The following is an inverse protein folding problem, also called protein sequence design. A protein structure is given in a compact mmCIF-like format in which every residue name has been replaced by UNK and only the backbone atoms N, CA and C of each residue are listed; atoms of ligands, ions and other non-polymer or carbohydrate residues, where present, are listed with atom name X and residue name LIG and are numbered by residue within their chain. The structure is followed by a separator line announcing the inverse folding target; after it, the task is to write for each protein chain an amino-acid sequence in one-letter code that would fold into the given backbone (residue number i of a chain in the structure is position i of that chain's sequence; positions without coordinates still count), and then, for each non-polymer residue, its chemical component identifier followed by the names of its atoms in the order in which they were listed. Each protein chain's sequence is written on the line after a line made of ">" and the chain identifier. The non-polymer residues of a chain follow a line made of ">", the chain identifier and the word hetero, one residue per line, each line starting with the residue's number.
data_IF_923214346849
#
_entry.id   IF_923214346849
#
_cell.length_a   1.000
_cell.length_b   1.000
_cell.length_c   1.000
_cell.angle_alpha   90.00
_cell.angle_beta   90.00
_cell.angle_gamma   90.00
#
_symmetry.space_group_name_H-M   'P 1'
#
loop_
_entity.id
_entity.type
_entity.pdbx_description
1 polymer ?
#
# COMPACT_ATOMS: atom_id res chain seq x y z
N UNK A 1 -4.77 10.95 6.28
CA UNK A 1 -4.83 9.28 5.51
C UNK A 1 -3.70 8.88 6.54
N UNK A 2 -3.75 7.68 6.98
CA UNK A 2 -2.36 7.36 7.59
C UNK A 2 -1.24 6.29 6.90
N UNK A 3 0.22 6.63 6.84
CA UNK A 3 0.64 6.20 6.44
C UNK A 3 0.62 4.68 5.72
N UNK A 4 -0.18 3.83 6.11
CA UNK A 4 0.32 2.35 6.22
C UNK A 4 -0.81 2.07 4.97
N UNK A 5 -1.92 2.71 4.26
CA UNK A 5 -2.50 2.92 3.73
C UNK A 5 -1.90 3.68 2.41
N UNK A 6 -1.28 4.72 2.53
CA UNK A 6 -0.67 5.46 1.75
C UNK A 6 1.00 4.59 0.65
N UNK A 7 1.55 4.02 1.66
CA UNK A 7 2.53 3.56 1.39
C UNK A 7 2.20 2.17 1.06
N UNK A 8 0.99 1.44 1.15
CA UNK A 8 0.37 0.28 0.69
C UNK A 8 -0.05 0.67 -1.01
N UNK A 9 -0.46 2.10 -1.01
CA UNK A 9 -0.40 2.72 -2.65
C UNK A 9 0.10 2.64 -3.39
N UNK A 10 1.51 3.06 -2.65
CA UNK A 10 2.83 2.94 -3.54
C UNK A 10 3.76 1.82 -4.06
N UNK A 11 3.64 1.01 -3.03
CA UNK A 11 3.71 -0.64 -3.19
C UNK A 11 2.56 -1.10 -3.89
N UNK A 12 1.88 -1.45 -4.04
CA UNK A 12 0.89 -1.35 -5.05
C UNK A 12 1.50 -1.37 -6.58
N UNK A 13 1.83 0.16 -6.63
CA UNK A 13 1.93 1.05 -8.01
C UNK A 13 3.58 0.08 -8.07
N UNK A 14 4.69 -0.09 -7.24
CA UNK A 14 5.32 -0.60 -7.88
C UNK A 14 5.64 -2.17 -7.95
N UNK A 15 5.00 -2.71 -7.42
CA UNK A 15 4.40 -3.90 -7.87
C UNK A 15 3.88 -4.45 -9.21
N UNK A 16 2.98 -3.65 -9.53
CA UNK A 16 2.71 -3.46 -11.11
C UNK A 16 3.28 -2.88 -12.05
N UNK A 17 3.86 -2.12 -11.57
CA UNK A 17 5.34 -1.79 -12.56
C UNK A 17 6.23 -3.05 -12.80
N UNK A 18 6.96 -3.33 -12.11
CA UNK A 18 7.54 -4.41 -11.91
C UNK A 18 6.95 -5.48 -12.32
N UNK A 19 5.63 -6.21 -12.27
CA UNK A 19 4.86 -7.60 -13.02
C UNK A 19 5.05 -7.22 -14.35
N UNK A 20 4.91 -5.87 -15.34
CA UNK A 20 4.66 -5.37 -16.49
C UNK A 20 6.07 -5.97 -17.36
N UNK A 21 7.13 -5.17 -15.76
CA UNK A 21 8.49 -5.18 -16.72
C UNK A 21 9.07 -6.43 -16.73
N UNK A 22 7.98 -7.34 -15.63
CA UNK A 22 8.83 -8.96 -15.94
C UNK A 22 8.14 -9.66 -17.19
N UNK A 23 6.98 -9.16 -17.43
CA UNK A 23 6.01 -9.72 -18.75
C UNK A 23 7.18 -9.41 -19.76
N UNK A 24 7.40 -7.88 -19.81
CA UNK A 24 7.59 -7.92 -21.57
C UNK A 24 8.80 -8.01 -21.38
N UNK A 25 9.99 -8.35 -20.47
CA UNK A 25 11.25 -8.66 -20.66
C UNK A 25 11.21 -10.58 -20.40
N UNK A 26 10.52 -11.64 -20.05
CA UNK A 26 10.70 -12.51 -19.67
C UNK A 26 9.39 -13.43 -20.91
N UNK A 27 8.10 -12.84 -20.77
CA UNK A 27 7.35 -13.33 -21.87
C UNK A 27 6.68 -14.09 -20.97
N UNK A 28 6.54 -14.27 -19.95
CA UNK A 28 5.65 -14.85 -18.70
C UNK A 28 5.71 -14.05 -17.08
N UNK A 29 4.80 -14.81 -16.94
CA UNK A 29 4.88 -14.46 -15.12
C UNK A 29 5.44 -14.56 -14.12
N UNK A 30 6.45 -14.10 -13.59
CA UNK A 30 7.31 -14.62 -12.76
C UNK A 30 7.30 -15.54 -12.39
N UNK A 31 8.58 -16.33 -12.29
CA UNK A 31 9.19 -17.43 -11.60
C UNK A 31 10.15 -17.03 -10.73
N UNK A 32 10.87 -17.82 -9.85
CA UNK A 32 11.85 -17.93 -8.50
C UNK A 32 13.08 -17.61 -9.14
N UNK A 33 13.48 -18.18 -10.25
CA UNK A 33 14.65 -18.07 -11.08
C UNK A 33 14.66 -16.29 -11.36
N UNK A 34 13.67 -15.66 -11.58
CA UNK A 34 13.68 -14.31 -12.39
C UNK A 34 14.03 -13.14 -11.42
N UNK A 35 14.85 -12.54 -12.10
CA UNK A 35 15.55 -11.39 -11.23
C UNK A 35 14.95 -10.75 -10.20
N UNK A 36 13.64 -9.66 -11.53
CA UNK A 36 12.42 -9.03 -10.81
C UNK A 36 12.08 -9.79 -9.83
N UNK A 37 11.22 -11.02 -10.10
CA UNK A 37 10.00 -11.68 -9.14
C UNK A 37 11.43 -12.06 -7.58
N UNK A 38 12.74 -12.41 -7.78
CA UNK A 38 13.66 -12.99 -6.64
C UNK A 38 13.30 -11.28 -5.89
N UNK A 39 13.53 -10.59 -6.43
CA UNK A 39 14.10 -8.88 -5.69
C UNK A 39 12.68 -8.15 -5.07
N UNK A 40 11.22 -9.39 -5.19
CA UNK A 40 10.06 -8.63 -4.38
C UNK A 40 10.19 -8.01 -3.60
N UNK A 41 10.67 -8.78 -2.81
CA UNK A 41 10.37 -8.12 -1.08
C UNK A 41 11.98 -6.84 -0.60
N UNK A 42 12.57 -7.20 -1.08
CA UNK A 42 14.00 -6.25 -1.07
C UNK A 42 13.59 -4.80 -1.37
N UNK A 43 13.14 -4.75 -2.52
CA UNK A 43 12.16 -3.85 -3.17
C UNK A 43 11.29 -3.18 -2.34
N UNK A 44 10.82 -3.60 -1.68
CA UNK A 44 9.75 -2.91 -0.38
C UNK A 44 10.50 -2.69 0.59
N UNK A 45 11.54 -3.17 0.69
CA UNK A 45 12.50 -2.81 1.69
C UNK A 45 13.08 -1.10 1.90
N UNK A 46 12.58 -0.38 2.86
CA UNK A 46 13.02 1.21 3.12
C UNK A 46 14.82 0.73 2.88
N UNK A 47 15.58 1.99 2.25
CA UNK A 47 16.76 1.64 1.80
C UNK A 47 17.94 1.62 2.98
N UNK A 48 17.48 2.22 4.24
CA UNK A 48 18.10 2.71 5.29
C UNK A 48 17.94 1.16 6.41
N UNK A 49 17.04 0.39 5.68
CA UNK A 49 16.98 -0.94 6.07
C UNK A 49 17.49 -2.39 5.28
N UNK A 50 18.20 -1.74 4.40
CA UNK A 50 19.22 -2.76 3.76
C UNK A 50 20.57 -2.63 3.64
N UNK A 51 20.86 -4.43 4.23
CA UNK A 51 22.21 -4.62 4.19
C UNK A 51 23.35 -4.30 2.74
N UNK A 52 24.49 -4.32 3.18
CA UNK A 52 25.17 -4.10 2.25
C UNK A 52 25.10 -4.96 0.70
N UNK A 53 24.69 -6.79 1.11
CA UNK A 53 24.28 -7.43 -0.02
C UNK A 53 23.08 -7.15 -0.55
N UNK A 54 22.14 -6.64 0.06
CA UNK A 54 20.68 -6.76 -0.38
C UNK A 54 21.02 -5.36 -1.52
N UNK A 55 21.62 -4.19 -1.18
CA UNK A 55 22.02 -3.13 -1.92
C UNK A 55 22.78 -3.41 -2.96
N UNK A 56 23.69 -4.18 -3.16
CA UNK A 56 24.63 -4.56 -4.11
C UNK A 56 23.96 -5.50 -5.28
N UNK A 57 22.94 -6.43 -4.36
CA UNK A 57 21.62 -6.87 -5.88
C UNK A 57 20.55 -5.94 -6.40
N UNK A 58 20.14 -4.71 -5.39
CA UNK A 58 19.70 -3.83 -6.16
C UNK A 58 20.07 -3.45 -7.00
N UNK A 59 21.67 -2.55 -7.05
CA UNK A 59 22.65 -2.12 -7.83
C UNK A 59 22.87 -3.03 -9.39
N UNK A 60 22.77 -4.35 -8.90
CA UNK A 60 23.43 -5.15 -9.71
C UNK A 60 22.29 -5.11 -10.57
N UNK A 61 20.97 -5.20 -10.25
CA UNK A 61 19.71 -5.66 -10.36
C UNK A 61 19.23 -4.20 -11.52
N UNK A 62 19.52 -3.24 -11.52
CA UNK A 62 18.57 -1.86 -11.94
C UNK A 62 19.83 -1.16 -13.09
N UNK A 63 20.89 -2.17 -13.19
CA UNK A 63 22.38 -2.13 -14.25
C UNK A 63 21.63 -2.38 -15.23
N UNK A 64 20.38 -2.91 -15.01
CA UNK A 64 19.80 -3.63 -16.99
C UNK A 64 19.11 -2.42 -17.17
N UNK A 65 19.53 -1.77 -18.61
CA UNK A 65 18.75 -0.68 -18.95
C UNK A 65 16.61 -0.74 -19.32
N UNK A 66 16.84 -2.81 -19.19
CA UNK A 66 15.04 -2.94 -19.35
C UNK A 66 14.26 -2.38 -17.77
N UNK A 67 15.37 -2.73 -17.31
CA UNK A 67 14.53 -2.28 -15.91
C UNK A 67 14.63 -1.08 -15.40
N UNK A 68 14.77 -0.04 -15.98
CA UNK A 68 14.88 1.72 -15.59
C UNK A 68 13.33 1.44 -14.82
N UNK A 69 12.47 0.87 -15.33
CA UNK A 69 11.01 1.64 -15.23
C UNK A 69 10.94 0.92 -13.45
N UNK A 70 10.94 0.29 -13.15
CA UNK A 70 11.41 -0.40 -12.23
C UNK A 70 11.98 0.15 -10.91
N UNK A 71 13.70 0.67 -11.11
CA UNK A 71 14.43 1.40 -10.33
C UNK A 71 13.77 3.25 -10.40
N UNK A 72 13.28 3.93 -11.66
CA UNK A 72 12.65 4.82 -10.92
C UNK A 72 10.83 4.82 -10.07
N UNK A 73 10.27 4.22 -10.32
CA UNK A 73 8.98 3.65 -9.25
C UNK A 73 9.63 3.19 -7.96
N UNK A 74 10.77 2.61 -7.81
CA UNK A 74 11.21 2.01 -6.70
C UNK A 74 11.57 3.13 -6.14
N UNK A 75 12.20 4.14 -6.56
CA UNK A 75 13.01 5.02 -6.02
C UNK A 75 11.65 6.28 -5.61
N UNK A 76 10.66 6.51 -5.97
CA UNK A 76 9.23 6.79 -5.17
C UNK A 76 8.84 6.56 -4.16
N UNK A 77 8.72 5.19 -4.24
CA UNK A 77 8.18 4.68 -3.42
C UNK A 77 9.33 4.67 -2.51
N UNK A 78 10.46 4.83 -2.27
CA UNK A 78 11.76 5.04 -1.03
C UNK A 78 11.30 6.35 -1.03
N UNK A 79 11.44 7.42 -1.42
CA UNK A 79 11.14 9.01 -1.17
C UNK A 79 10.04 8.65 -0.26
N UNK A 80 9.21 7.81 -0.58
CA UNK A 80 8.05 8.10 0.49
C UNK A 80 7.95 7.52 1.56
N UNK A 81 8.52 6.63 1.86
CA UNK A 81 9.03 6.25 2.96
C UNK A 81 9.89 6.80 3.38
N UNK A 82 10.87 7.47 3.23
CA UNK A 82 11.89 8.67 3.70
C UNK A 82 10.85 9.37 4.12
N UNK A 83 10.27 10.46 3.48
CA UNK A 83 9.50 11.29 3.67
C UNK A 83 8.39 10.60 5.38
N UNK A 84 7.89 9.71 5.61
CA UNK A 84 7.27 9.27 6.59
C UNK A 84 7.73 8.72 7.93
N UNK A 85 9.31 8.69 7.39
CA UNK A 85 10.19 8.28 8.49
C UNK A 85 11.21 9.38 8.98
N UNK A 86 11.18 10.42 7.98
CA UNK A 86 11.33 11.87 8.55
C UNK A 86 11.76 11.90 10.07
N UNK A 87 12.11 12.30 11.10
CA UNK A 87 12.63 12.01 12.49
C UNK A 87 12.38 13.85 12.50
N UNK A 88 12.60 14.90 11.37
CA UNK A 88 12.49 16.17 11.28
C UNK A 88 10.66 16.38 10.97
N UNK A 89 9.87 17.26 11.86
CA UNK A 89 8.71 17.58 11.59
C UNK A 89 8.23 18.53 10.19
N UNK A 90 9.40 19.17 9.87
CA UNK A 90 9.10 20.40 8.92
C UNK A 90 9.65 19.28 7.70
N UNK A 91 10.75 19.28 8.14
CA UNK A 91 11.10 18.00 6.53
C UNK A 91 10.37 17.46 5.79
N UNK A 92 9.76 16.11 6.51
CA UNK A 92 8.63 15.09 6.14
C UNK A 92 7.77 15.49 5.27
N UNK A 93 7.34 16.65 6.04
CA UNK A 93 5.63 17.01 4.94
C UNK A 93 6.73 17.51 3.93
N UNK A 94 7.59 18.28 3.87
CA UNK A 94 8.44 19.50 2.80
C UNK A 94 8.54 17.94 1.79
N UNK A 95 9.37 16.91 2.18
CA UNK A 95 9.51 15.72 0.59
C UNK A 95 8.48 15.51 0.42
N UNK A 96 7.35 14.94 1.43
CA UNK A 96 6.44 14.52 0.69
C UNK A 96 5.26 15.84 -0.17
N UNK A 97 5.70 17.03 0.38
CA UNK A 97 4.73 17.35 -0.46
C UNK A 97 5.44 17.96 -2.17
N UNK A 98 6.74 17.84 -2.19
CA UNK A 98 7.77 17.52 -3.38
C UNK A 98 7.80 16.45 -4.35
N UNK A 99 7.15 15.34 -3.41
CA UNK A 99 7.12 14.39 -3.88
C UNK A 99 5.97 14.36 -4.35
N UNK A 100 4.80 14.76 -4.41
CA UNK A 100 3.28 14.60 -4.89
C UNK A 100 3.23 15.59 -6.22
N UNK A 101 3.76 16.76 -5.85
CA UNK A 101 3.94 17.82 -7.10
C UNK A 101 4.75 17.04 -8.14
N UNK A 102 5.54 16.58 -8.16
CA UNK A 102 6.90 16.22 -9.08
C UNK A 102 5.80 15.21 -9.60
N UNK A 103 5.30 14.04 -9.29
CA UNK A 103 4.76 13.08 -9.69
C UNK A 103 3.05 13.88 -10.06
N UNK A 104 3.01 14.17 -9.39
CA UNK A 104 1.73 14.77 -10.04
C UNK A 104 1.22 15.35 -11.79
N UNK A 105 2.16 15.61 -12.48
CA UNK A 105 2.95 16.22 -13.81
C UNK A 105 3.68 15.81 -14.26
N UNK A 106 4.84 15.68 -13.88
CA UNK A 106 5.91 16.01 -14.72
C UNK A 106 6.59 14.38 -14.70
N UNK A 107 6.04 13.02 -14.84
CA UNK A 107 5.82 11.72 -15.00
C UNK A 107 6.04 11.28 -16.59
N UNK A 108 7.05 10.77 -17.04
CA UNK A 108 7.44 10.40 -18.42
C UNK A 108 6.20 8.79 -18.51
N UNK A 109 5.49 9.21 -20.48
CA UNK A 109 4.39 8.34 -20.21
C UNK A 109 4.55 7.05 -20.23
N UNK A 110 5.79 6.23 -20.15
CA UNK A 110 6.33 5.13 -19.49
C UNK A 110 5.94 4.39 -18.27
N UNK A 111 5.74 5.15 -17.69
CA UNK A 111 5.63 5.25 -16.14
C UNK A 111 4.16 5.51 -15.74
N UNK A 112 3.00 4.41 -16.32
CA UNK A 112 2.03 4.52 -16.33
C UNK A 112 1.37 4.44 -14.40
N UNK A 113 1.96 3.08 -13.89
CA UNK A 113 1.44 3.15 -12.46
C UNK A 113 2.35 4.14 -11.87
N UNK A 114 2.68 4.77 -12.10
CA UNK A 114 3.31 6.16 -11.54
C UNK A 114 2.30 7.51 -11.60
N UNK A 115 1.55 7.41 -13.25
CA UNK A 115 0.96 8.41 -13.14
C UNK A 115 -0.17 8.44 -12.59
N UNK A 116 -0.75 7.29 -12.53
CA UNK A 116 -2.00 6.49 -12.03
C UNK A 116 -1.86 7.02 -9.79
N UNK A 117 -0.77 6.78 -9.35
CA UNK A 117 -0.68 7.05 -7.91
C UNK A 117 -0.40 8.38 -7.83
N UNK A 118 0.30 9.54 -8.97
CA UNK A 118 0.27 10.16 -8.56
C UNK A 118 -1.19 11.48 -8.72
N UNK A 119 -1.86 10.95 -9.51
CA UNK A 119 -3.49 11.39 -9.99
C UNK A 119 -3.90 10.96 -8.29
N UNK A 120 -3.48 9.88 -7.83
CA UNK A 120 -4.55 9.31 -6.34
C UNK A 120 -3.79 10.41 -5.42
N UNK A 121 -2.32 10.71 -5.31
CA UNK A 121 -1.90 11.37 -4.29
C UNK A 121 -2.33 13.10 -4.30
N UNK A 122 -2.51 13.77 -5.52
CA UNK A 122 -2.58 14.75 -5.78
C UNK A 122 -3.71 14.81 -5.32
N UNK A 123 -5.41 14.01 -5.45
CA UNK A 123 -6.53 14.22 -4.81
C UNK A 123 -6.60 14.26 -3.37
N UNK A 124 -5.58 13.19 -2.55
CA UNK A 124 -5.65 13.26 -1.36
C UNK A 124 -4.81 14.13 -0.44
N UNK A 125 -3.72 14.72 -1.30
CA UNK A 125 -2.83 15.59 -0.86
C UNK A 125 -2.73 16.12 0.50
N UNK A 126 -4.02 16.66 0.85
CA UNK A 126 -4.53 17.37 2.59
C UNK A 126 -4.50 16.48 3.27
N UNK A 127 -5.36 15.42 2.92
CA UNK A 127 -5.35 14.35 3.71
C UNK A 127 -3.85 13.70 4.08
N UNK A 128 -3.28 13.46 2.89
CA UNK A 128 -1.97 12.63 3.10
C UNK A 128 -0.88 13.71 3.79
N UNK A 129 -0.99 14.96 3.98
CA UNK A 129 -0.13 15.82 4.80
C UNK A 129 -0.33 16.07 6.15
N UNK A 130 -1.67 16.05 6.38
CA UNK A 130 -2.41 15.91 7.73
C UNK A 130 -1.70 15.28 9.08
N UNK A 131 -1.52 14.24 8.31
CA UNK A 131 -0.66 13.24 8.98
C UNK A 131 0.60 13.92 9.56
N UNK A 132 1.05 14.60 9.46
CA UNK A 132 2.76 15.49 9.65
C UNK A 132 2.22 16.28 10.63
N UNK A 133 1.06 16.75 10.88
CA UNK A 133 0.39 17.46 11.85
C UNK A 133 0.57 17.02 13.00
N UNK A 134 0.10 15.55 13.00
CA UNK A 134 0.30 15.35 14.76
C UNK A 134 0.66 13.50 14.41
N UNK A 135 2.16 13.40 13.98
CA UNK A 135 2.66 12.41 14.47
C UNK A 135 2.77 11.74 15.54
N UNK A 136 2.10 10.25 15.28
CA UNK A 136 1.36 9.35 16.45
C UNK A 136 0.25 8.69 16.53
N UNK A 137 -0.52 9.93 15.51
CA UNK A 137 -1.98 9.46 15.29
C UNK A 137 -2.37 8.04 14.59
N UNK A 138 -2.79 7.04 15.65
CA UNK A 138 -2.94 5.90 14.99
C UNK A 138 -4.12 5.80 14.46
N UNK A 139 -4.70 5.35 12.98
CA UNK A 139 -5.93 4.76 12.53
C UNK A 139 -6.26 3.24 12.75
N UNK A 140 -5.52 2.71 14.15
CA UNK A 140 -5.97 1.39 14.78
C UNK A 140 -6.89 1.24 15.33
N UNK A 141 -7.68 1.87 16.03
CA UNK A 141 -8.52 2.24 16.33
C UNK A 141 -9.93 1.42 15.31
N UNK A 142 -9.98 2.60 14.35
CA UNK A 142 -10.68 2.70 13.21
C UNK A 142 -10.50 1.40 12.36
N UNK A 143 -9.22 0.62 11.80
CA UNK A 143 -9.20 -0.32 11.42
C UNK A 143 -9.19 -1.58 12.31
N UNK A 144 -9.71 -1.77 13.50
CA UNK A 144 -10.18 -2.27 14.42
C UNK A 144 -11.69 -3.02 14.42
N UNK A 145 -12.60 -1.06 14.00
CA UNK A 145 -13.64 -1.76 14.02
C UNK A 145 -13.86 -2.22 12.45
N UNK A 146 -13.12 -1.49 11.32
CA UNK A 146 -13.54 -2.06 9.95
C UNK A 146 -13.00 -3.88 9.60
N UNK A 147 -11.84 -3.73 10.66
CA UNK A 147 -11.77 -5.36 10.13
C UNK A 147 -13.12 -6.44 11.09
N UNK A 148 -13.63 -5.60 11.80
CA UNK A 148 -15.11 -6.46 12.70
C UNK A 148 -16.51 -6.38 11.74
N UNK A 149 -16.06 -5.64 10.93
CA UNK A 149 -17.00 -4.58 9.99
C UNK A 149 -17.34 -6.07 9.24
N UNK A 150 -15.86 -6.27 8.34
CA UNK A 150 -15.50 -6.54 7.55
C UNK A 150 -15.67 -8.37 7.54
N UNK A 151 -15.78 -8.76 8.95
CA UNK A 151 -15.80 -10.29 8.88
C UNK A 151 -17.12 -10.14 9.01
N UNK A 152 -18.15 -9.49 9.55
CA UNK A 152 -19.70 -9.52 9.90
C UNK A 152 -19.96 -9.43 8.44
N UNK A 153 -19.33 -8.54 7.34
CA UNK A 153 -19.83 -8.63 5.94
C UNK A 153 -19.56 -10.27 5.40
N UNK A 154 -18.24 -10.30 5.56
CA UNK A 154 -18.60 -12.02 5.54
C UNK A 154 -18.99 -12.77 6.06
N UNK A 155 -19.26 -12.72 7.03
CA UNK A 155 -20.48 -14.32 7.46
C UNK A 155 -21.81 -13.90 7.02
N UNK A 156 -22.04 -12.78 6.65
CA UNK A 156 -23.58 -12.90 5.79
C UNK A 156 -23.30 -12.79 4.47
N UNK A 157 -22.06 -13.07 3.57
CA UNK A 157 -22.11 -12.49 2.49
C UNK A 157 -22.87 -13.56 1.28
N UNK A 158 -23.91 -13.25 0.13
CA UNK A 158 -24.44 -14.62 -0.32
C UNK A 158 -25.90 -14.27 -0.37
N UNK A 159 -26.39 -13.14 0.78
CA UNK A 159 -27.62 -13.04 1.24
C UNK A 159 -28.14 -11.88 0.08
N UNK A 160 -28.85 -12.21 -0.46
CA UNK A 160 -29.57 -11.20 -1.80
C UNK A 160 -30.36 -10.20 -0.94
N UNK A 161 -31.15 -10.29 -0.22
CA UNK A 161 -32.37 -9.94 0.84
C UNK A 161 -31.55 -9.08 2.08
N UNK A 162 -31.90 -7.97 2.07
CA UNK A 162 -31.17 -7.42 2.98
C UNK A 162 -32.02 -7.76 4.80
N UNK A 163 -33.04 -8.11 4.62
CA UNK A 163 -33.50 -8.52 6.34
C UNK A 163 -32.55 -9.57 6.41
N UNK A 164 -32.39 -10.43 5.72
CA UNK A 164 -31.70 -12.00 5.67
C UNK A 164 -30.30 -11.65 6.10
N UNK A 165 -29.41 -10.65 5.63
CA UNK A 165 -28.25 -10.07 5.71
C UNK A 165 -28.28 -9.82 7.16
N UNK A 166 -29.12 -8.57 7.70
CA UNK A 166 -28.86 -7.88 8.84
C UNK A 166 -29.26 -9.41 10.11
N UNK A 167 -30.17 -10.37 9.49
CA UNK A 167 -30.40 -11.66 10.45
C UNK A 167 -29.36 -12.44 10.70
N UNK A 168 -28.69 -12.76 9.68
CA UNK A 168 -27.32 -12.94 9.68
C UNK A 168 -26.30 -12.94 10.55
N UNK A 169 -26.11 -11.09 10.05
CA UNK A 169 -25.08 -10.75 11.26
C UNK A 169 -25.36 -10.59 12.55
N UNK A 170 -26.63 -10.38 12.48
CA UNK A 170 -27.25 -9.91 14.05
C UNK A 170 -26.96 -11.59 15.18
N UNK A 171 -27.47 -12.55 14.31
CA UNK A 171 -26.80 -13.87 14.84
C UNK A 171 -25.41 -13.94 15.16
N UNK A 172 -24.48 -13.52 14.24
CA UNK A 172 -23.00 -13.64 14.63
C UNK A 172 -22.66 -12.78 15.94
N UNK A 173 -23.42 -11.57 16.16
CA UNK A 173 -23.00 -10.80 16.81
C UNK A 173 -23.29 -10.79 18.34
N UNK A 174 -24.43 -11.20 18.70
CA UNK A 174 -25.57 -11.07 19.22
C UNK A 174 -25.23 -12.32 19.97
N UNK A 175 -24.83 -13.43 19.85
CA UNK A 175 -24.81 -15.19 19.99
C UNK A 175 -26.24 -15.57 20.14
N UNK A 176 -26.78 -16.86 20.49
CA UNK A 176 -27.94 -17.13 20.56
C UNK A 176 -27.80 -17.02 22.27
N UNK A 177 -28.23 -15.82 22.80
CA UNK A 177 -28.48 -16.14 24.58
C UNK A 177 -29.12 -16.77 24.78
N UNK A 178 -29.09 -17.93 25.72
CA UNK A 178 -29.86 -19.06 26.49
C UNK A 178 -30.36 -17.91 27.04
N UNK A 179 -31.93 -18.15 26.99
CA UNK A 179 -32.77 -17.68 28.18
C UNK A 179 -32.07 -18.04 29.27
N UNK A 180 -31.74 -17.44 30.13
CA UNK A 180 -31.28 -17.90 31.72
C UNK A 180 -31.83 -18.22 32.27
N UNK A 181 -32.98 -18.06 32.32
CA UNK A 181 -34.66 -18.84 32.95
C UNK A 181 -35.66 -18.85 32.58
N UNK A 182 -36.23 -20.32 32.65
CA UNK A 182 -37.93 -20.74 31.59
C UNK A 182 -38.83 -19.49 32.74
N UNK A 183 -39.76 -18.82 32.48
CA UNK A 183 -40.53 -17.83 32.78
C UNK A 183 -41.34 -18.79 32.96
N UNK A 184 -42.19 -19.84 34.36
CA UNK A 184 -42.64 -20.72 34.89
C UNK A 184 -44.10 -19.56 34.96
#
# INVERSE_FOLDING_TARGET
>A
MDPFHVVRLAGEALDACRRLVQLDTCGHRGRTSDPLYAARRTLHTGTDLLTDKQRDRLTNLFAVDAHAEVDATWGIYQRMITAYRNPDRRTGPELMSTLIESIGHAVPAALTEVITLGRTLKKCATDVLAYFDRPGTSNGPTEAINGRLEHLCGSALGFRDLCRYIARSLLETGGFRPRLHPQS
#
